data_IF_230931140977
#
_entry.id   IF_230931140977
#
_cell.length_a   1.000
_cell.length_b   1.000
_cell.length_c   1.000
_cell.angle_alpha   90.00
_cell.angle_beta   90.00
_cell.angle_gamma   90.00
#
_symmetry.space_group_name_H-M   'P 1'
#
loop_
_entity.id
_entity.type
_entity.pdbx_description
1 polymer ?
#
# COMPACT_ATOMS: atom_id res chain seq x y z
N UNK A 1 25.20 -16.39 39.94
CA UNK A 1 23.71 -16.00 40.53
C UNK A 1 23.67 -15.42 41.67
N UNK A 2 23.92 -15.29 42.50
CA UNK A 2 23.75 -14.25 43.57
C UNK A 2 23.57 -12.61 43.38
N UNK A 3 24.38 -12.41 42.64
CA UNK A 3 24.78 -11.01 42.50
C UNK A 3 23.68 -10.16 41.24
N UNK A 4 22.97 -11.51 40.85
CA UNK A 4 21.48 -11.10 40.11
C UNK A 4 20.35 -10.87 40.44
N UNK A 5 20.19 -11.88 41.89
CA UNK A 5 19.06 -11.86 42.92
C UNK A 5 19.03 -10.06 43.92
N UNK A 6 20.53 -9.68 43.70
CA UNK A 6 20.62 -8.56 44.85
C UNK A 6 20.11 -7.53 44.00
N UNK A 7 20.82 -7.50 43.14
CA UNK A 7 20.37 -6.55 41.92
C UNK A 7 18.67 -6.15 41.65
N UNK A 8 18.22 -7.87 41.38
CA UNK A 8 16.99 -8.02 41.26
C UNK A 8 15.51 -7.32 42.23
N UNK A 9 16.32 -7.57 43.62
CA UNK A 9 15.56 -7.20 44.98
C UNK A 9 15.82 -6.05 45.26
N UNK A 10 16.68 -4.91 45.09
CA UNK A 10 17.25 -3.66 44.58
C UNK A 10 16.44 -2.78 44.13
N UNK A 11 16.20 -3.42 42.71
CA UNK A 11 15.18 -2.60 41.49
C UNK A 11 13.74 -3.36 41.61
N UNK A 12 13.29 -4.40 42.27
CA UNK A 12 12.37 -4.85 42.05
C UNK A 12 10.98 -4.05 42.39
N UNK A 13 10.84 -3.35 43.13
CA UNK A 13 9.96 -2.24 42.64
C UNK A 13 9.66 -1.31 41.14
N UNK A 14 10.86 -0.99 40.85
CA UNK A 14 10.77 -0.79 39.69
C UNK A 14 10.60 -1.24 38.36
N UNK A 15 11.20 -2.54 38.69
CA UNK A 15 11.47 -3.54 37.68
C UNK A 15 9.88 -4.14 37.32
N UNK A 16 9.49 -4.23 38.77
CA UNK A 16 7.82 -5.17 38.56
C UNK A 16 6.89 -4.46 37.72
N UNK A 17 6.19 -3.59 37.67
CA UNK A 17 5.49 -2.95 36.88
C UNK A 17 5.99 -2.91 34.65
N UNK A 18 7.30 -2.53 35.05
CA UNK A 18 8.10 -2.44 33.48
C UNK A 18 7.49 -3.83 33.18
N UNK A 19 8.14 -4.66 33.51
CA UNK A 19 8.04 -6.24 33.34
C UNK A 19 6.88 -6.97 33.00
N UNK A 20 5.63 -6.73 33.73
CA UNK A 20 4.32 -6.71 33.53
C UNK A 20 3.92 -6.24 32.37
N UNK A 21 3.79 -4.65 31.99
CA UNK A 21 3.35 -4.00 31.15
C UNK A 21 4.36 -4.74 29.49
N UNK A 22 5.63 -4.90 30.13
CA UNK A 22 6.24 -5.63 29.01
C UNK A 22 5.38 -6.98 28.59
N UNK A 23 5.06 -7.69 29.54
CA UNK A 23 4.51 -8.96 28.99
C UNK A 23 3.22 -9.01 28.76
N UNK A 24 1.91 -7.75 29.02
CA UNK A 24 1.25 -7.51 28.63
C UNK A 24 1.21 -7.47 27.51
N UNK A 25 2.01 -6.33 26.75
CA UNK A 25 2.49 -5.76 25.23
C UNK A 25 3.02 -7.40 24.77
N UNK A 26 3.53 -7.77 24.80
CA UNK A 26 3.59 -9.57 24.29
C UNK A 26 2.47 -10.08 23.78
N UNK A 27 1.53 -10.21 25.15
CA UNK A 27 0.95 -11.63 25.09
C UNK A 27 -0.38 -11.01 23.92
N UNK A 28 -0.63 -9.72 24.04
CA UNK A 28 -1.46 -8.52 22.82
C UNK A 28 -1.28 -8.34 21.31
N UNK A 29 0.35 -8.81 21.26
CA UNK A 29 1.11 -8.79 19.95
C UNK A 29 0.62 -9.79 19.27
N UNK A 30 1.07 -10.82 20.17
CA UNK A 30 0.72 -12.47 19.34
C UNK A 30 -0.33 -12.93 19.44
N UNK A 31 -1.49 -12.34 20.17
CA UNK A 31 -3.19 -12.34 19.72
C UNK A 31 -3.11 -11.70 18.11
N UNK A 32 -2.48 -10.44 18.56
CA UNK A 32 -2.97 -9.17 17.13
C UNK A 32 -2.41 -10.39 15.75
N UNK A 33 -1.17 -11.09 15.89
CA UNK A 33 -0.60 -12.00 14.86
C UNK A 33 -1.50 -12.81 14.54
N UNK A 34 -2.03 -13.40 15.31
CA UNK A 34 -3.01 -14.65 14.98
C UNK A 34 -4.60 -14.50 14.07
N UNK A 35 -4.81 -13.46 14.86
CA UNK A 35 -6.15 -12.82 13.46
C UNK A 35 -6.12 -12.42 12.21
N UNK A 36 -4.44 -11.78 12.02
CA UNK A 36 -4.03 -12.00 10.65
C UNK A 36 -4.26 -12.78 9.93
N UNK A 37 -3.67 -14.17 10.64
CA UNK A 37 -3.37 -15.10 9.84
C UNK A 37 -4.64 -15.75 9.32
N UNK A 38 -5.91 -15.89 10.22
CA UNK A 38 -6.88 -16.46 10.04
C UNK A 38 -8.10 -15.39 8.44
N UNK A 39 -7.43 -14.80 8.17
CA UNK A 39 -8.30 -13.70 7.16
C UNK A 39 -8.32 -14.73 5.80
N UNK A 40 -9.01 -15.69 6.08
CA UNK A 40 -8.83 -16.63 4.54
C UNK A 40 -9.13 -15.81 3.38
N UNK A 41 -8.32 -16.29 2.08
CA UNK A 41 -8.33 -15.14 0.90
C UNK A 41 -9.60 -15.11 0.12
N UNK A 42 -10.04 -13.74 0.25
CA UNK A 42 -11.51 -13.92 -0.28
C UNK A 42 -11.71 -14.33 -2.10
N UNK A 43 -12.75 -15.02 -1.91
CA UNK A 43 -12.53 -16.22 -3.54
C UNK A 43 -13.04 -15.75 -4.00
N UNK A 44 -12.44 -15.85 -5.16
CA UNK A 44 -12.44 -15.13 -6.80
C UNK A 44 -14.08 -15.32 -7.13
N UNK A 45 -14.51 -14.16 -7.32
CA UNK A 45 -15.92 -13.97 -7.77
C UNK A 45 -15.87 -14.15 -9.52
N UNK A 46 -16.35 -15.24 -10.10
CA UNK A 46 -16.24 -15.50 -11.24
C UNK A 46 -17.29 -15.18 -11.64
N UNK A 47 -17.15 -13.90 -12.73
CA UNK A 47 -18.66 -13.83 -13.10
C UNK A 47 -18.74 -14.49 -14.74
N UNK A 48 -19.94 -14.92 -14.21
CA UNK A 48 -19.99 -15.74 -15.50
C UNK A 48 -20.59 -15.02 -16.40
N UNK A 49 -20.20 -14.45 -17.94
CA UNK A 49 -20.86 -13.58 -18.88
C UNK A 49 -21.42 -14.71 -19.59
N UNK A 50 -22.51 -14.74 -19.57
CA UNK A 50 -23.95 -15.70 -20.58
C UNK A 50 -23.36 -15.14 -22.07
N UNK A 51 -23.11 -16.77 -22.93
CA UNK A 51 -23.02 -16.30 -23.98
C UNK A 51 -24.21 -15.63 -25.01
N UNK A 52 -24.01 -14.04 -25.32
CA UNK A 52 -25.26 -13.73 -25.98
C UNK A 52 -25.01 -14.43 -27.70
N UNK A 53 -24.63 -15.90 -27.27
CA UNK A 53 -24.34 -16.34 -29.05
C UNK A 53 -26.17 -16.03 -30.15
N UNK A 54 -25.88 -15.09 -30.74
CA UNK A 54 -27.02 -14.56 -32.18
C UNK A 54 -28.54 -14.83 -32.38
N UNK A 55 -28.62 -13.35 -32.02
CA UNK A 55 -30.15 -13.43 -32.57
C UNK A 55 -30.30 -12.15 -33.60
N UNK A 56 -31.04 -11.54 -34.62
CA UNK A 56 -30.43 -10.35 -35.67
C UNK A 56 -30.84 -9.17 -35.29
N UNK A 57 -30.22 -8.08 -36.23
CA UNK A 57 -30.38 -6.72 -35.89
C UNK A 57 -31.35 -6.05 -36.27
N UNK A 58 -32.04 -5.47 -35.23
CA UNK A 58 -32.71 -4.03 -35.85
C UNK A 58 -33.10 -3.07 -34.70
N UNK A 59 -32.19 -2.09 -34.83
CA UNK A 59 -32.59 -0.61 -34.66
C UNK A 59 -33.61 -0.09 -33.33
N UNK A 60 -33.48 0.52 -32.66
CA UNK A 60 -34.05 1.86 -32.32
C UNK A 60 -33.32 2.10 -30.86
N UNK A 61 -32.28 3.26 -30.63
CA UNK A 61 -32.17 4.55 -31.14
C UNK A 61 -32.17 4.70 -29.47
N UNK A 62 -31.03 5.66 -28.82
CA UNK A 62 -30.62 6.17 -27.29
C UNK A 62 -29.15 6.42 -27.25
N UNK A 63 -28.83 7.36 -28.09
CA UNK A 63 -27.45 8.58 -28.01
C UNK A 63 -26.28 7.97 -26.79
N UNK A 64 -25.21 7.73 -27.31
CA UNK A 64 -24.12 8.29 -27.93
C UNK A 64 -22.97 7.99 -28.31
N UNK A 65 -22.52 7.74 -29.43
CA UNK A 65 -20.66 7.68 -29.55
C UNK A 65 -20.27 9.39 -29.07
N UNK A 66 -19.04 9.56 -28.81
CA UNK A 66 -18.60 10.04 -29.59
C UNK A 66 -17.26 9.70 -28.74
N UNK A 67 -16.09 8.92 -29.28
CA UNK A 67 -14.99 8.31 -29.49
C UNK A 67 -14.32 9.76 -30.34
N UNK A 68 -13.08 10.39 -29.01
CA UNK A 68 -11.60 10.58 -29.70
C UNK A 68 -10.93 11.18 -28.94
N UNK A 69 -9.48 10.77 -29.47
CA UNK A 69 -8.12 11.03 -28.71
C UNK A 69 -7.55 12.94 -29.04
N UNK A 70 -6.98 12.83 -27.94
CA UNK A 70 -6.05 14.03 -28.29
C UNK A 70 -6.54 15.55 -28.26
N UNK A 71 -6.01 16.51 -27.46
CA UNK A 71 -5.91 17.66 -27.70
C UNK A 71 -5.69 18.45 -26.38
N UNK A 72 -4.04 19.41 -26.63
CA UNK A 72 -3.52 20.02 -25.55
C UNK A 72 -4.69 21.19 -25.14
N UNK A 73 -4.69 21.35 -23.44
CA UNK A 73 -4.50 23.15 -23.27
C UNK A 73 -3.70 23.00 -22.00
N UNK A 74 -2.76 24.04 -22.36
CA UNK A 74 -2.26 24.68 -20.53
C UNK A 74 -3.22 25.63 -19.86
N UNK A 75 -3.91 25.79 -19.17
CA UNK A 75 -3.30 26.72 -17.85
C UNK A 75 -3.60 27.95 -18.06
N UNK A 76 -3.84 28.49 -16.69
CA UNK A 76 -3.09 28.25 -15.53
C UNK A 76 -4.10 28.55 -14.26
N UNK A 77 -3.76 28.28 -12.82
CA UNK A 77 -3.61 28.84 -11.42
C UNK A 77 -4.95 28.46 -10.56
N UNK A 78 -4.68 28.11 -9.58
CA UNK A 78 -3.89 27.45 -8.44
C UNK A 78 -4.24 26.68 -7.19
N UNK A 79 -3.66 26.37 -6.04
CA UNK A 79 -2.12 26.16 -5.59
C UNK A 79 -2.28 24.81 -4.50
N UNK A 80 -1.26 24.15 -4.46
CA UNK A 80 -0.37 23.89 -3.82
C UNK A 80 0.27 22.49 -4.06
N UNK A 81 1.23 22.93 -3.58
CA UNK A 81 2.82 21.77 -3.38
C UNK A 81 2.95 20.73 -4.10
N UNK A 82 4.09 20.88 -5.34
CA UNK A 82 5.26 19.86 -5.89
C UNK A 82 4.63 18.83 -6.30
N UNK A 83 4.18 19.21 -7.83
CA UNK A 83 4.49 18.28 -9.23
C UNK A 83 6.13 18.39 -9.43
N UNK A 84 6.66 17.06 -8.37
CA UNK A 84 8.21 16.63 -8.65
C UNK A 84 7.56 15.70 -9.47
N UNK A 85 8.05 15.46 -10.88
CA UNK A 85 8.18 14.52 -12.15
C UNK A 85 8.61 13.29 -11.63
N UNK A 86 8.45 12.50 -10.13
CA UNK A 86 9.02 11.41 -9.91
C UNK A 86 8.69 10.48 -10.92
N UNK A 87 9.79 10.04 -11.48
CA UNK A 87 9.87 9.19 -12.56
C UNK A 87 9.40 7.92 -12.18
N UNK A 88 9.64 7.62 -10.93
CA UNK A 88 9.55 6.36 -9.84
C UNK A 88 9.00 6.42 -8.71
N UNK A 89 8.00 6.13 -7.98
CA UNK A 89 6.90 6.17 -6.83
C UNK A 89 6.78 4.99 -5.92
N UNK A 90 7.40 4.98 -4.97
CA UNK A 90 7.80 3.94 -3.67
C UNK A 90 6.30 4.36 -2.68
N UNK A 91 6.30 3.75 -1.64
CA UNK A 91 5.61 3.48 -0.50
C UNK A 91 6.46 3.35 1.05
N UNK A 92 6.29 4.27 1.66
CA UNK A 92 7.27 4.16 2.76
C UNK A 92 7.14 2.83 3.77
N UNK A 93 5.52 2.50 3.35
CA UNK A 93 5.12 1.29 4.18
C UNK A 93 5.23 0.19 3.40
N UNK A 94 6.13 0.01 2.20
CA UNK A 94 6.59 -1.50 1.23
C UNK A 94 7.90 -0.94 0.78
N UNK A 95 8.54 -1.88 0.59
CA UNK A 95 9.98 -1.84 -0.46
C UNK A 95 9.49 -1.88 -1.28
N UNK A 96 8.46 -1.61 -2.47
CA UNK A 96 8.23 -1.92 -3.42
C UNK A 96 8.45 -0.19 -4.09
N UNK A 97 8.55 -0.01 -5.47
CA UNK A 97 8.83 1.07 -6.32
C UNK A 97 8.10 0.82 -7.32
N UNK A 98 7.29 1.87 -8.23
CA UNK A 98 6.60 1.59 -9.25
C UNK A 98 6.22 2.97 -10.34
N UNK A 99 6.15 2.91 -11.48
CA UNK A 99 5.93 4.15 -12.04
C UNK A 99 4.40 4.38 -12.48
N UNK A 100 4.82 6.19 -11.66
CA UNK A 100 3.32 6.92 -11.62
C UNK A 100 2.04 6.24 -12.44
N UNK A 101 2.56 5.67 -13.19
CA UNK A 101 1.03 5.32 -14.24
C UNK A 101 0.43 3.98 -13.50
N UNK A 102 1.08 3.54 -13.02
CA UNK A 102 0.88 1.96 -12.30
C UNK A 102 -0.60 2.15 -11.11
N UNK A 103 -1.26 1.45 -11.12
CA UNK A 103 -2.47 1.34 -10.10
C UNK A 103 -2.10 1.39 -8.81
N UNK A 104 -0.86 0.48 -8.14
CA UNK A 104 -0.58 0.73 -6.86
C UNK A 104 0.23 2.36 -6.69
N UNK A 105 0.62 2.64 -7.75
CA UNK A 105 0.92 4.25 -7.50
C UNK A 105 0.05 5.72 -7.35
N UNK A 106 -1.08 5.10 -7.55
CA UNK A 106 -2.21 5.82 -8.15
C UNK A 106 -2.92 5.67 -6.18
N UNK A 107 -2.82 4.61 -5.58
CA UNK A 107 -3.44 4.30 -4.38
C UNK A 107 -2.90 4.67 -3.25
N UNK A 108 -1.10 4.89 -3.42
CA UNK A 108 -0.23 5.56 -1.88
C UNK A 108 -0.78 6.66 -2.15
N UNK A 109 -1.26 6.88 -0.71
CA UNK A 109 -1.41 8.05 0.16
C UNK A 109 -0.31 9.24 -0.03
N UNK A 110 -0.40 10.13 -0.15
CA UNK A 110 1.09 11.43 -0.52
C UNK A 110 1.47 11.48 0.83
N UNK A 111 1.13 11.49 2.04
CA UNK A 111 2.07 11.06 3.56
C UNK A 111 3.29 9.57 3.29
N UNK A 112 2.72 8.83 2.38
CA UNK A 112 3.15 7.80 2.80
C UNK A 112 4.80 7.32 0.93
N UNK A 113 4.01 8.65 0.09
CA UNK A 113 4.82 8.27 -0.98
C UNK A 113 6.07 8.71 -0.93
N UNK A 114 6.95 8.12 -1.59
CA UNK A 114 8.80 8.52 -1.97
C UNK A 114 8.97 8.10 -3.28
N UNK A 115 8.94 9.28 -3.89
CA UNK A 115 9.65 9.86 -5.24
C UNK A 115 11.54 9.45 -5.28
N UNK A 116 11.35 8.50 -6.44
CA UNK A 116 13.14 8.73 -6.79
C UNK A 116 13.52 9.22 -8.61
N UNK A 117 14.50 9.52 -8.28
CA UNK A 117 14.73 10.04 -9.55
C UNK A 117 15.35 8.88 -10.74
N UNK A 118 16.01 7.52 -9.79
CA UNK A 118 16.26 6.48 -11.05
C UNK A 118 15.77 5.34 -10.07
N UNK A 119 15.95 4.54 -10.99
CA UNK A 119 15.73 2.76 -10.41
C UNK A 119 16.57 2.09 -9.73
N UNK A 120 18.02 2.55 -10.18
CA UNK A 120 19.30 2.93 -9.36
C UNK A 120 19.11 3.21 -7.90
N UNK A 121 18.60 4.39 -7.69
CA UNK A 121 18.44 5.23 -6.14
C UNK A 121 17.49 4.12 -5.88
N UNK A 122 16.07 4.19 -5.90
CA UNK A 122 15.20 3.15 -5.53
C UNK A 122 15.99 1.75 -5.07
N UNK A 123 16.62 1.14 -5.71
CA UNK A 123 17.13 -0.32 -5.83
C UNK A 123 18.64 0.33 -4.31
N UNK A 124 19.07 0.98 -4.44
CA UNK A 124 19.91 1.41 -3.47
C UNK A 124 19.56 1.58 -2.62
N UNK A 125 18.52 2.66 -2.09
CA UNK A 125 17.52 2.46 -0.83
C UNK A 125 16.91 1.28 -0.27
N UNK A 126 17.36 -0.15 -1.35
CA UNK A 126 16.69 -1.14 -0.52
C UNK A 126 15.04 -1.37 -1.65
N UNK A 127 14.79 -0.91 -2.48
CA UNK A 127 13.56 -1.08 -2.71
C UNK A 127 13.42 -2.00 -3.84
N UNK A 128 12.42 -3.09 -4.07
CA UNK A 128 12.06 -3.94 -5.09
C UNK A 128 11.36 -3.68 -6.58
N UNK A 129 11.67 -3.78 -7.60
CA UNK A 129 10.69 -3.58 -8.68
C UNK A 129 9.11 -4.17 -8.15
N UNK A 130 7.94 -3.09 -8.13
CA UNK A 130 6.60 -3.80 -8.59
C UNK A 130 5.76 -3.71 -9.71
N UNK A 131 5.75 -3.02 -10.11
CA UNK A 131 5.34 -3.01 -11.19
C UNK A 131 6.03 -2.26 -12.91
N UNK A 132 6.96 -2.96 -13.05
CA UNK A 132 8.24 -2.67 -14.03
C UNK A 132 7.74 -3.95 -14.83
N UNK A 133 6.53 -4.28 -16.06
CA UNK A 133 6.42 -5.30 -16.77
C UNK A 133 5.94 -4.84 -17.72
#
# INVERSE_FOLDING_TARGET
>A
MPELLAFWNEKKGKILPFSVLFLACMLAFQAGRMIENGKASPEPLIIKIPDYGALPPEQSTGSSQTQTSMKSGLEPVATSAEKANCLFVGSKNSDKYHLPSCAPAKRIKPENRRCFASEEEARKAGYVPGCLR
#
